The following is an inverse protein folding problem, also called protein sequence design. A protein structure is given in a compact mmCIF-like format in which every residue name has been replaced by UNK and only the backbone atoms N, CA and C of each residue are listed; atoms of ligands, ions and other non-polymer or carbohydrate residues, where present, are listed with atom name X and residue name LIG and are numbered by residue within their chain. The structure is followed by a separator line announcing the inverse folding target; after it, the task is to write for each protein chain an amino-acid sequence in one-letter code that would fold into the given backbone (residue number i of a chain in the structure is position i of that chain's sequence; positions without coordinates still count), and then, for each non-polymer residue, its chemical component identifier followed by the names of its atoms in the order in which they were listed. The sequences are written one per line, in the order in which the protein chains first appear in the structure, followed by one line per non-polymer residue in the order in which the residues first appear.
data_IF_231871426744
#
_entry.id   IF_231871426744
#
_cell.length_a   1.000
_cell.length_b   1.000
_cell.length_c   1.000
_cell.angle_alpha   90.00
_cell.angle_beta   90.00
_cell.angle_gamma   90.00
#
_symmetry.space_group_name_H-M   'P 1'
#
loop_
_entity.id
_entity.type
_entity.pdbx_description
1 polymer ?
#
# COMPACT_ATOMS: atom_id res chain seq x y z
N UNK A 1 -46.02 24.55 19.29
CA UNK A 1 -45.30 23.88 18.50
C UNK A 1 -43.43 23.75 18.79
N UNK A 2 -43.09 22.51 18.57
CA UNK A 2 -41.76 21.75 19.13
C UNK A 2 -40.88 21.49 17.49
N UNK A 3 -40.70 23.27 17.34
CA UNK A 3 -39.25 22.61 15.98
C UNK A 3 -37.84 21.82 16.58
N UNK A 4 -38.12 20.85 16.01
CA UNK A 4 -37.11 19.69 16.31
C UNK A 4 -36.00 19.63 15.13
N UNK A 5 -35.27 20.68 15.12
CA UNK A 5 -34.06 20.70 14.69
C UNK A 5 -32.85 19.18 14.14
N UNK A 6 -33.25 18.39 12.97
CA UNK A 6 -32.34 17.54 12.86
C UNK A 6 -31.05 18.29 12.31
N UNK A 7 -29.81 17.77 13.44
CA UNK A 7 -28.81 18.32 12.89
C UNK A 7 -28.13 17.13 12.00
N UNK A 8 -27.96 17.29 10.82
CA UNK A 8 -27.44 16.26 9.29
C UNK A 8 -26.54 16.75 9.93
N UNK A 9 -25.37 16.04 10.70
CA UNK A 9 -23.99 15.82 11.27
C UNK A 9 -23.47 15.29 9.64
N UNK A 10 -23.21 15.97 8.57
CA UNK A 10 -22.28 15.62 7.32
C UNK A 10 -21.07 15.33 7.37
N UNK A 11 -20.69 14.09 7.72
CA UNK A 11 -19.78 12.82 7.92
C UNK A 11 -18.64 13.24 6.43
N UNK A 12 -18.06 14.73 6.15
CA UNK A 12 -17.00 14.92 5.16
C UNK A 12 -16.35 13.73 5.09
N UNK A 13 -15.98 12.91 4.74
CA UNK A 13 -15.15 11.43 5.09
C UNK A 13 -13.59 11.79 4.29
N UNK A 14 -13.18 12.22 5.20
CA UNK A 14 -11.76 12.46 4.65
C UNK A 14 -10.97 11.28 4.52
N UNK A 15 -10.97 10.99 3.62
CA UNK A 15 -10.24 9.57 2.51
C UNK A 15 -8.89 9.25 3.04
N UNK A 16 -8.45 9.59 4.17
CA UNK A 16 -6.92 9.39 4.39
C UNK A 16 -6.62 7.94 3.24
N UNK A 17 -6.21 8.03 2.59
CA UNK A 17 -5.37 6.53 1.50
C UNK A 17 -4.68 5.80 2.72
N UNK A 18 -5.56 4.59 3.03
CA UNK A 18 -4.85 3.59 3.61
C UNK A 18 -3.46 3.37 3.31
N UNK A 19 -2.72 3.48 3.56
CA UNK A 19 -1.07 3.13 2.83
C UNK A 19 -1.29 1.79 3.05
N UNK A 20 -0.12 0.80 2.31
CA UNK A 20 -0.20 -0.61 2.38
C UNK A 20 0.35 -0.88 3.38
N UNK A 21 -0.32 -2.10 4.14
CA UNK A 21 0.39 -2.89 4.81
C UNK A 21 1.95 -4.18 4.62
N UNK A 22 2.28 -4.38 5.16
CA UNK A 22 3.41 -5.22 4.98
C UNK A 22 3.82 -6.08 6.39
N UNK A 23 4.11 -7.70 5.90
CA UNK A 23 4.27 -8.51 6.99
C UNK A 23 6.00 -7.76 7.59
N UNK A 24 6.41 -7.59 8.99
CA UNK A 24 7.71 -7.45 8.21
C UNK A 24 8.80 -8.28 8.43
N UNK A 25 9.43 -8.57 7.96
CA UNK A 25 10.77 -9.54 8.22
C UNK A 25 11.66 -9.24 9.46
N UNK A 26 11.56 -10.37 10.55
CA UNK A 26 12.16 -10.42 11.46
C UNK A 26 13.57 -10.29 11.64
N UNK A 27 14.32 -10.50 10.57
CA UNK A 27 15.45 -10.53 10.35
C UNK A 27 16.35 -9.80 9.81
N UNK A 28 15.75 -9.14 9.21
CA UNK A 28 15.79 -7.73 8.15
C UNK A 28 15.12 -6.21 8.55
N UNK A 29 14.98 -5.61 10.09
CA UNK A 29 14.31 -4.38 10.16
C UNK A 29 14.63 -3.46 9.18
N UNK A 30 12.97 -2.91 8.59
CA UNK A 30 12.80 -2.56 7.60
C UNK A 30 12.70 -2.71 6.89
N UNK A 31 12.05 -4.47 6.58
CA UNK A 31 11.98 -5.06 5.52
C UNK A 31 10.80 -5.99 5.72
N UNK A 32 10.09 -6.54 4.88
CA UNK A 32 9.04 -7.16 4.63
C UNK A 32 8.52 -7.36 3.29
N UNK A 33 7.41 -8.69 3.13
CA UNK A 33 6.25 -8.60 2.52
C UNK A 33 5.16 -8.26 1.90
N UNK A 34 4.99 -8.27 0.48
CA UNK A 34 3.28 -7.15 0.64
C UNK A 34 2.55 -8.20 -0.55
N UNK A 35 1.85 -8.93 -0.51
CA UNK A 35 0.65 -9.58 -1.15
C UNK A 35 -0.03 -8.80 -1.96
N UNK A 36 0.38 -9.03 -3.39
CA UNK A 36 0.02 -8.01 -4.23
C UNK A 36 -1.50 -8.54 -5.00
N UNK A 37 -2.29 -7.19 -5.38
CA UNK A 37 -3.70 -7.62 -5.66
C UNK A 37 -3.96 -7.34 -6.65
N UNK A 38 -5.05 -7.71 -7.41
CA UNK A 38 -5.40 -6.82 -9.18
C UNK A 38 -5.24 -5.25 -8.73
N UNK A 39 -5.07 -4.70 -9.48
CA UNK A 39 -4.98 -3.27 -9.71
C UNK A 39 -3.36 -2.80 -9.23
N UNK A 40 -2.69 -3.49 -8.73
CA UNK A 40 -1.44 -2.92 -8.42
C UNK A 40 -0.65 -2.69 -9.29
N UNK A 41 0.02 -1.73 -9.21
CA UNK A 41 1.29 -1.48 -10.06
C UNK A 41 2.39 -0.98 -9.04
N UNK A 42 4.02 -1.03 -9.61
CA UNK A 42 5.35 -1.07 -8.60
C UNK A 42 5.38 0.68 -8.28
N UNK A 43 4.88 1.36 -9.33
CA UNK A 43 5.18 2.94 -8.27
C UNK A 43 4.19 3.23 -7.02
N UNK A 44 3.05 2.50 -7.29
CA UNK A 44 1.94 3.13 -6.34
C UNK A 44 2.63 2.22 -5.05
N UNK A 45 2.93 0.57 -4.89
CA UNK A 45 3.45 0.13 -4.40
C UNK A 45 4.78 0.92 -3.71
N UNK A 46 5.50 1.11 -3.94
CA UNK A 46 6.77 2.07 -4.09
C UNK A 46 6.43 3.21 -3.02
N UNK A 47 5.56 4.20 -3.94
CA UNK A 47 5.23 5.23 -3.04
C UNK A 47 4.37 4.85 -1.53
N UNK A 48 3.75 3.46 -1.64
CA UNK A 48 3.03 3.45 0.12
C UNK A 48 4.05 3.23 0.68
N UNK A 49 5.16 2.70 0.48
CA UNK A 49 6.42 1.51 1.21
C UNK A 49 7.26 2.58 1.44
N UNK A 50 7.32 3.93 1.03
CA UNK A 50 8.54 4.37 0.94
C UNK A 50 9.83 3.83 0.10
N UNK A 51 9.44 3.16 -0.74
CA UNK A 51 10.55 2.42 -1.57
C UNK A 51 10.85 3.00 -3.19
N UNK A 52 11.44 2.33 -4.31
CA UNK A 52 11.94 2.61 -5.12
C UNK A 52 11.18 1.68 -6.13
N UNK A 53 10.47 1.61 -7.53
CA UNK A 53 10.23 0.64 -7.65
C UNK A 53 10.80 -0.58 -8.91
N UNK A 54 11.91 0.63 -9.07
CA UNK A 54 12.99 -0.02 -10.09
C UNK A 54 13.91 -0.94 -8.80
N UNK A 55 14.20 -0.73 -7.42
CA UNK A 55 14.66 -1.49 -5.77
C UNK A 55 13.91 -2.70 -5.92
N UNK A 56 12.53 -2.15 -5.77
CA UNK A 56 11.51 -3.44 -6.02
C UNK A 56 11.90 -4.29 -6.94
N UNK A 57 11.72 -4.12 -8.17
CA UNK A 57 11.91 -5.01 -8.95
C UNK A 57 13.03 -5.92 -9.48
N UNK A 58 14.09 -5.42 -9.26
CA UNK A 58 15.52 -5.93 -8.88
C UNK A 58 15.76 -6.61 -7.74
N UNK A 59 15.27 -6.42 -6.37
CA UNK A 59 15.05 -7.05 -5.59
C UNK A 59 14.42 -8.53 -5.72
N UNK A 60 13.05 -7.99 -6.75
CA UNK A 60 12.26 -8.98 -6.44
C UNK A 60 12.75 -10.57 -7.96
N UNK A 61 13.48 -9.92 -8.50
CA UNK A 61 13.92 -10.48 -9.45
C UNK A 61 12.72 -10.18 -11.14
N UNK A 62 11.98 -9.49 -11.22
CA UNK A 62 10.66 -8.42 -11.96
C UNK A 62 11.94 -8.21 -13.30
N UNK A 63 11.50 -9.12 -14.88
CA UNK A 63 12.05 -8.38 -15.79
C UNK A 63 11.28 -7.96 -16.37
N UNK A 64 10.14 -7.20 -15.90
CA UNK A 64 9.63 -6.15 -16.28
C UNK A 64 8.91 -4.82 -15.62
N UNK A 65 9.66 -4.25 -15.00
CA UNK A 65 8.57 -3.14 -13.85
C UNK A 65 7.08 -3.01 -14.59
N UNK A 66 6.82 -2.52 -15.39
CA UNK A 66 4.85 -2.29 -15.85
C UNK A 66 4.43 -3.72 -16.23
N UNK A 67 4.94 -5.14 -15.66
CA UNK A 67 3.84 -5.63 -15.46
C UNK A 67 4.13 -6.73 -14.22
N UNK A 68 3.43 -6.37 -13.15
CA UNK A 68 3.31 -7.22 -11.78
C UNK A 68 2.12 -8.08 -11.92
N UNK A 69 2.77 -9.19 -11.51
CA UNK A 69 1.71 -10.35 -11.59
C UNK A 69 0.86 -9.99 -10.12
N UNK A 70 -0.54 -10.20 -10.70
CA UNK A 70 -1.28 -10.14 -8.98
C UNK A 70 -1.13 -11.68 -8.26
N UNK A 71 -1.78 -11.43 -7.05
CA UNK A 71 -1.55 -12.60 -6.39
C UNK A 71 0.08 -13.05 -6.06
N UNK A 72 0.75 -12.61 -5.92
CA UNK A 72 2.55 -12.72 -5.64
C UNK A 72 3.04 -12.06 -4.47
N UNK A 73 3.44 -12.95 -3.44
CA UNK A 73 4.51 -12.09 -2.50
C UNK A 73 5.76 -10.86 -2.97
N UNK A 74 6.06 -10.03 -2.82
CA UNK A 74 6.86 -9.35 -3.59
C UNK A 74 7.72 -9.15 -2.00
N UNK A 75 9.22 -8.91 -2.09
CA UNK A 75 9.70 -8.22 -1.05
C UNK A 75 10.05 -6.63 -1.09
N UNK A 76 9.81 -5.66 0.17
CA UNK A 76 9.76 -4.38 -0.32
C UNK A 76 10.26 -3.63 1.26
N UNK A 77 10.49 -2.95 1.08
CA UNK A 77 10.68 -1.86 2.23
C UNK A 77 9.47 -2.14 3.01
N UNK A 78 9.68 -1.78 4.48
CA UNK A 78 8.28 -2.08 5.78
C UNK A 78 8.69 -1.37 6.50
N UNK A 79 7.87 0.44 6.91
CA UNK A 79 8.42 0.88 7.62
C UNK A 79 8.04 0.15 9.16
N UNK A 80 9.25 0.10 10.17
CA UNK A 80 8.65 -0.17 11.58
C UNK A 80 7.69 0.80 12.13
#
# INVERSE_FOLDING_TARGET
MRFSALAVAAFAGIALAAKRGCRHDPKNPGMGWYWTVRGDDLNSIARDFGDDAQAIADRNGLANKDFLPSWITIYVKCPV
#
